data_IF_704153718686
#
_entry.id   IF_704153718686
#
_cell.length_a   1.000
_cell.length_b   1.000
_cell.length_c   1.000
_cell.angle_alpha   90.00
_cell.angle_beta   90.00
_cell.angle_gamma   90.00
#
_symmetry.space_group_name_H-M   'P 1'
#
loop_
_entity.id
_entity.type
_entity.pdbx_description
1 polymer ?
#
# COMPACT_ATOMS: atom_id res chain seq x y z
N UNK A 1 20.27 38.36 30.31
CA UNK A 1 19.67 37.03 29.43
C UNK A 1 20.89 36.92 28.72
N UNK A 2 20.97 35.49 27.93
CA UNK A 2 21.72 35.02 27.05
C UNK A 2 21.84 35.76 25.81
N UNK A 3 20.51 36.46 25.68
CA UNK A 3 20.70 37.82 24.56
C UNK A 3 20.91 39.05 25.30
N UNK A 4 21.91 38.87 26.19
CA UNK A 4 22.58 40.68 26.87
C UNK A 4 21.43 41.33 27.52
N UNK A 5 20.13 41.18 27.44
CA UNK A 5 18.82 42.13 27.84
C UNK A 5 19.14 42.02 29.56
N UNK A 6 18.27 42.86 30.41
CA UNK A 6 18.03 42.76 31.10
C UNK A 6 16.80 42.98 31.62
N UNK A 7 15.82 41.99 32.35
CA UNK A 7 14.00 42.47 32.40
C UNK A 7 14.49 42.30 34.26
N UNK A 8 13.51 42.68 34.37
CA UNK A 8 13.26 42.87 35.91
C UNK A 8 12.02 41.33 36.31
N UNK A 9 12.61 40.98 37.37
CA UNK A 9 11.53 39.58 37.99
C UNK A 9 9.87 39.69 37.47
N UNK A 10 9.50 41.00 37.40
CA UNK A 10 8.31 40.95 37.16
C UNK A 10 8.03 40.89 35.75
N UNK A 11 8.57 41.29 34.51
CA UNK A 11 8.56 41.33 33.61
C UNK A 11 9.24 39.96 32.48
N UNK A 12 9.67 38.99 33.51
CA UNK A 12 10.29 37.65 33.45
C UNK A 12 8.76 37.02 33.61
N UNK A 13 8.12 36.94 34.59
CA UNK A 13 7.48 36.40 35.16
C UNK A 13 6.26 36.54 34.18
N UNK A 14 6.11 37.80 33.45
CA UNK A 14 4.89 38.22 32.47
C UNK A 14 5.79 37.32 31.04
N UNK A 15 6.29 37.67 31.13
CA UNK A 15 7.22 36.66 29.19
C UNK A 15 6.98 34.93 29.51
N UNK A 16 7.23 34.95 30.90
CA UNK A 16 7.42 33.22 31.09
C UNK A 16 5.59 32.66 30.76
N UNK A 17 4.85 33.74 31.54
CA UNK A 17 2.98 33.46 31.66
C UNK A 17 2.71 33.75 29.81
N UNK A 18 3.32 34.30 29.26
CA UNK A 18 2.35 34.75 28.24
C UNK A 18 2.73 33.72 27.18
N UNK A 19 4.14 33.04 27.19
CA UNK A 19 4.64 32.02 26.54
C UNK A 19 3.69 30.62 26.62
N UNK A 20 3.83 30.61 27.96
CA UNK A 20 2.55 29.05 28.28
C UNK A 20 0.80 29.66 28.33
N UNK A 21 0.82 30.73 27.81
CA UNK A 21 -0.89 31.08 27.37
C UNK A 21 -1.16 30.94 26.23
N UNK A 22 -0.08 31.05 25.55
CA UNK A 22 -0.12 31.61 23.79
C UNK A 22 -0.47 30.32 23.28
N UNK A 23 -1.24 30.26 22.52
CA UNK A 23 -1.85 28.99 21.61
C UNK A 23 -1.08 28.50 20.70
N UNK A 24 0.48 29.22 20.63
CA UNK A 24 1.66 28.47 19.73
C UNK A 24 2.27 27.62 20.60
N UNK A 25 2.01 27.53 22.04
CA UNK A 25 3.19 27.23 22.84
C UNK A 25 4.67 27.29 22.89
N UNK A 26 5.14 28.05 22.80
CA UNK A 26 6.53 28.53 23.03
C UNK A 26 7.31 28.93 24.13
N UNK A 27 8.73 27.90 23.75
CA UNK A 27 9.55 27.88 24.89
C UNK A 27 9.72 29.22 25.43
N UNK A 28 10.03 29.74 26.41
CA UNK A 28 9.85 31.39 27.06
C UNK A 28 11.14 31.79 26.83
N UNK A 29 11.16 32.60 25.67
CA UNK A 29 12.92 33.15 25.30
C UNK A 29 13.07 34.64 25.13
N UNK A 30 13.69 34.96 25.07
CA UNK A 30 14.08 36.44 24.65
C UNK A 30 14.63 37.01 23.36
N UNK A 31 14.46 37.57 22.16
CA UNK A 31 14.79 37.48 20.84
C UNK A 31 15.29 36.43 20.09
N UNK A 32 14.62 35.22 20.26
CA UNK A 32 15.04 33.86 20.34
C UNK A 32 16.03 32.91 20.76
N UNK A 33 16.35 33.77 21.78
CA UNK A 33 17.14 32.80 22.49
C UNK A 33 16.12 32.35 24.07
N UNK A 34 16.29 30.93 24.09
CA UNK A 34 15.30 30.12 25.33
C UNK A 34 15.71 31.09 26.69
N UNK A 35 15.19 31.38 27.65
CA UNK A 35 15.50 31.57 29.15
C UNK A 35 16.42 30.06 29.56
N UNK A 36 17.19 30.68 30.17
CA UNK A 36 18.13 29.82 31.55
C UNK A 36 16.97 28.87 32.30
N UNK A 37 16.77 27.50 32.61
CA UNK A 37 15.78 27.12 33.48
C UNK A 37 16.20 27.82 34.94
N UNK A 38 17.36 27.70 35.31
CA UNK A 38 17.41 28.58 36.58
C UNK A 38 17.11 29.85 36.94
N UNK A 39 16.83 30.53 36.05
CA UNK A 39 16.23 31.64 36.11
C UNK A 39 15.05 31.84 35.88
N UNK A 40 14.08 30.59 35.41
CA UNK A 40 12.78 30.01 35.39
C UNK A 40 12.39 30.04 36.95
N UNK A 41 13.37 29.01 37.53
CA UNK A 41 13.29 28.43 38.60
C UNK A 41 13.33 29.47 39.92
N UNK A 42 14.23 30.59 39.94
CA UNK A 42 14.60 31.58 41.36
C UNK A 42 13.09 32.42 40.76
N UNK A 43 12.46 32.54 39.91
CA UNK A 43 11.51 33.82 40.00
C UNK A 43 9.78 33.05 39.75
N UNK A 44 9.09 31.65 39.36
CA UNK A 44 8.15 31.02 39.41
C UNK A 44 8.35 30.32 40.84
N UNK A 45 7.18 30.65 41.67
CA UNK A 45 7.15 29.35 42.63
C UNK A 45 6.46 28.00 41.80
N UNK A 46 7.17 26.67 43.09
CA UNK A 46 7.15 25.16 42.31
C UNK A 46 6.33 25.10 41.67
N UNK A 47 4.38 25.18 42.65
CA UNK A 47 3.51 24.78 41.56
C UNK A 47 3.21 25.70 40.45
N UNK A 48 3.71 27.10 40.05
CA UNK A 48 3.84 27.13 38.64
C UNK A 48 4.94 26.20 37.98
N UNK A 49 5.89 25.82 38.19
CA UNK A 49 6.54 25.28 37.75
C UNK A 49 6.59 24.03 37.36
N UNK A 50 5.65 23.21 38.14
CA UNK A 50 4.79 22.00 37.80
C UNK A 50 4.02 22.30 36.46
N UNK A 51 2.96 23.14 36.74
CA UNK A 51 2.34 23.39 35.70
C UNK A 51 2.95 24.12 34.28
N UNK A 52 4.24 24.28 34.64
CA UNK A 52 5.03 24.64 33.25
C UNK A 52 5.23 23.42 32.58
N UNK A 53 5.69 22.11 33.47
CA UNK A 53 6.19 20.81 33.08
C UNK A 53 4.99 20.61 32.16
N UNK A 54 3.76 19.99 33.22
CA UNK A 54 2.37 19.04 32.67
C UNK A 54 2.32 20.01 31.11
N UNK A 55 2.63 20.99 30.94
CA UNK A 55 1.72 21.54 29.69
C UNK A 55 3.07 21.42 28.71
N UNK A 56 4.44 20.87 28.98
CA UNK A 56 5.14 20.83 28.22
C UNK A 56 5.25 19.11 28.08
N UNK A 57 4.68 18.59 28.60
CA UNK A 57 4.43 17.20 28.36
C UNK A 57 3.32 17.20 27.77
N UNK A 58 2.20 17.62 27.70
CA UNK A 58 1.11 17.85 27.16
C UNK A 58 1.35 18.32 25.33
N UNK A 59 2.85 18.77 25.05
CA UNK A 59 3.12 19.32 24.22
C UNK A 59 3.97 18.58 23.56
N UNK A 60 4.58 17.77 23.78
CA UNK A 60 5.58 16.16 23.11
C UNK A 60 4.46 15.23 22.67
N UNK A 61 3.31 15.13 23.15
CA UNK A 61 2.08 14.71 22.93
C UNK A 61 1.48 15.24 21.78
N UNK A 62 0.62 16.30 21.71
CA UNK A 62 0.40 16.52 20.62
C UNK A 62 0.91 17.26 19.53
N UNK A 63 2.65 17.04 19.74
CA UNK A 63 3.63 17.26 18.58
C UNK A 63 3.76 15.97 18.18
N UNK A 64 3.56 14.65 18.97
CA UNK A 64 3.32 13.25 18.30
C UNK A 64 2.40 13.35 17.60
N UNK A 65 0.96 13.71 18.30
CA UNK A 65 -0.05 13.43 17.22
C UNK A 65 -0.08 14.36 15.84
N UNK A 66 0.32 15.59 16.25
CA UNK A 66 0.28 16.53 14.90
C UNK A 66 1.07 15.77 13.55
N UNK A 67 2.29 14.95 13.88
CA UNK A 67 2.85 14.59 12.55
C UNK A 67 2.21 13.43 11.94
N UNK A 68 1.30 12.88 12.53
CA UNK A 68 0.19 12.17 11.61
C UNK A 68 -1.07 12.26 10.94
N UNK A 69 -1.33 14.13 10.82
CA UNK A 69 -2.42 14.78 9.82
C UNK A 69 -1.98 15.36 9.24
N UNK A 70 -1.09 16.18 8.71
CA UNK A 70 -0.78 16.67 7.53
C UNK A 70 0.37 16.25 6.40
N UNK A 71 -0.48 15.04 5.18
CA UNK A 71 -0.01 14.80 4.22
C UNK A 71 -1.05 14.72 3.25
N UNK A 72 -1.51 15.55 2.69
CA UNK A 72 -2.42 15.70 1.52
C UNK A 72 -2.40 17.55 0.96
N UNK A 73 -2.54 17.28 -0.49
CA UNK A 73 -2.52 18.30 -1.25
C UNK A 73 -2.85 19.61 -0.99
N UNK A 74 -1.59 20.45 -2.19
CA UNK A 74 -1.49 21.02 -3.01
C UNK A 74 -0.41 21.98 -3.87
N UNK A 75 -0.35 21.82 -5.36
CA UNK A 75 -0.09 22.42 -6.59
C UNK A 75 0.59 23.87 -6.27
N UNK A 76 1.82 23.81 -7.16
CA UNK A 76 2.80 24.96 -7.55
C UNK A 76 2.28 25.96 -7.97
N UNK A 77 2.40 27.18 -7.75
CA UNK A 77 2.63 28.66 -8.27
C UNK A 77 3.94 29.05 -7.87
N UNK A 78 4.58 30.00 -9.14
CA UNK A 78 5.51 31.00 -8.76
C UNK A 78 5.21 31.91 -8.77
N UNK A 79 6.33 33.02 -8.28
CA UNK A 79 6.54 34.22 -8.47
C UNK A 79 7.42 34.43 -7.19
N UNK A 80 8.55 35.67 -7.73
CA UNK A 80 9.20 36.93 -7.14
C UNK A 80 9.96 36.96 -5.87
N UNK A 81 11.18 37.39 -5.90
CA UNK A 81 12.12 38.15 -5.15
C UNK A 81 11.25 39.42 -4.82
N UNK A 82 11.68 40.49 -3.78
CA UNK A 82 12.80 41.15 -3.37
C UNK A 82 13.02 39.96 -2.39
N UNK A 83 14.39 40.67 -1.38
CA UNK A 83 15.29 41.87 -1.19
C UNK A 83 15.33 43.11 -0.36
N UNK A 84 16.04 43.14 0.39
CA UNK A 84 17.07 42.47 0.87
C UNK A 84 16.94 42.63 2.73
N UNK A 85 18.26 42.80 3.42
CA UNK A 85 19.69 42.94 3.48
C UNK A 85 20.12 41.37 4.97
N UNK A 86 21.54 41.76 4.79
CA UNK A 86 22.60 41.24 5.43
C UNK A 86 21.90 40.66 7.06
N UNK A 87 23.10 39.82 7.59
CA UNK A 87 22.84 38.94 8.60
C UNK A 87 23.97 37.62 8.37
N UNK A 88 25.08 37.58 9.36
CA UNK A 88 25.90 36.59 8.94
C UNK A 88 26.02 35.50 10.28
N UNK A 89 25.47 34.22 9.52
CA UNK A 89 25.80 32.96 10.13
C UNK A 89 25.70 31.72 9.10
N UNK A 90 27.34 31.14 8.46
CA UNK A 90 28.03 30.52 9.38
C UNK A 90 27.30 29.14 9.94
N UNK A 91 26.93 28.14 9.22
CA UNK A 91 26.55 26.78 9.23
C UNK A 91 27.28 25.62 8.16
N UNK A 92 28.77 26.25 7.68
CA UNK A 92 29.01 25.50 7.06
C UNK A 92 30.26 24.30 7.67
N UNK A 93 30.05 23.31 7.46
CA UNK A 93 30.95 21.97 7.50
C UNK A 93 32.24 22.36 8.35
N UNK A 94 31.66 21.55 10.02
CA UNK A 94 32.60 21.69 10.81
C UNK A 94 33.37 20.59 10.97
N UNK A 95 33.59 19.77 9.55
CA UNK A 95 34.69 18.13 9.62
C UNK A 95 35.55 18.73 8.49
N UNK A 96 36.34 19.81 8.46
CA UNK A 96 37.80 19.97 7.48
C UNK A 96 37.99 20.74 7.61
N UNK A 97 38.04 21.31 9.20
CA UNK A 97 39.49 21.57 10.26
C UNK A 97 40.51 20.67 10.58
N UNK A 98 41.43 20.59 8.87
CA UNK A 98 42.23 19.99 9.31
C UNK A 98 42.99 21.29 9.76
N UNK A 99 43.36 21.07 10.94
CA UNK A 99 44.34 22.69 11.47
C UNK A 99 45.51 21.79 11.38
N UNK A 100 46.42 22.63 11.08
CA UNK A 100 47.94 22.43 10.67
C UNK A 100 48.59 22.01 12.01
N UNK A 101 48.98 20.36 12.19
CA UNK A 101 49.09 19.88 13.20
C UNK A 101 50.80 20.04 12.91
N UNK A 102 50.94 21.24 14.23
CA UNK A 102 52.68 21.38 14.09
C UNK A 102 53.37 20.46 14.07
N UNK A 103 54.46 20.74 12.98
CA UNK A 103 55.31 19.43 13.20
C UNK A 103 55.75 18.56 14.22
N UNK A 104 55.82 18.94 15.27
CA UNK A 104 56.66 18.55 16.58
C UNK A 104 55.50 17.55 17.12
N UNK A 105 54.16 18.05 17.23
CA UNK A 105 53.12 17.01 17.80
C UNK A 105 52.60 16.44 16.35
N UNK A 106 52.91 16.61 15.22
CA UNK A 106 52.54 15.47 14.21
C UNK A 106 53.67 14.33 14.66
N UNK A 107 55.04 15.11 14.68
CA UNK A 107 56.05 13.48 15.07
C UNK A 107 55.89 12.84 16.04
N UNK A 108 55.28 13.38 17.23
CA UNK A 108 54.62 12.89 19.14
C UNK A 108 53.76 11.69 18.56
N UNK A 109 52.57 12.20 17.47
CA UNK A 109 51.63 11.60 17.46
C UNK A 109 51.90 10.20 16.76
N UNK A 110 52.91 10.36 15.72
CA UNK A 110 53.62 9.05 14.84
C UNK A 110 54.26 8.51 15.45
N UNK A 111 54.89 8.83 16.66
CA UNK A 111 55.45 8.16 17.76
C UNK A 111 54.55 7.63 18.42
N UNK A 112 53.44 8.07 18.44
CA UNK A 112 52.04 6.98 19.72
C UNK A 112 51.61 6.43 18.76
N UNK A 113 51.34 6.32 18.07
CA UNK A 113 50.83 5.74 15.74
C UNK A 113 52.16 4.35 15.93
N UNK A 114 53.10 4.89 16.07
CA UNK A 114 54.80 3.48 15.85
C UNK A 114 54.03 2.30 16.98
N UNK A 115 53.72 2.68 18.15
CA UNK A 115 53.99 1.94 19.26
C UNK A 115 52.98 0.40 19.39
N UNK A 116 53.70 -0.79 20.01
CA UNK A 116 52.88 -2.18 19.37
C UNK A 116 51.77 -1.92 20.23
N UNK A 117 51.43 -1.51 21.01
CA UNK A 117 50.13 -1.59 22.00
C UNK A 117 48.81 -0.87 21.67
N UNK A 118 49.55 0.36 20.69
CA UNK A 118 48.48 1.18 20.17
C UNK A 118 48.10 0.44 18.66
N UNK A 119 49.00 0.04 17.86
CA UNK A 119 48.71 -0.89 16.51
C UNK A 119 47.89 -2.50 17.11
N UNK A 120 47.73 -3.31 18.20
CA UNK A 120 47.60 -3.94 18.78
C UNK A 120 45.79 -3.49 19.20
N UNK A 121 45.72 -2.42 20.00
CA UNK A 121 44.31 -1.37 19.73
C UNK A 121 43.71 -1.25 18.57
N UNK A 122 44.47 -0.91 17.13
CA UNK A 122 43.85 -0.29 16.14
C UNK A 122 43.48 -1.99 15.63
N UNK A 123 43.99 -2.62 15.88
CA UNK A 123 43.46 -4.28 15.40
C UNK A 123 42.30 -4.29 16.45
N UNK A 124 42.46 -4.48 17.29
CA UNK A 124 41.34 -4.93 18.39
C UNK A 124 39.91 -4.15 18.07
N UNK A 125 40.10 -2.73 17.89
CA UNK A 125 38.61 -1.73 17.49
C UNK A 125 38.17 -1.70 16.26
N UNK A 126 39.01 -2.79 15.60
CA UNK A 126 38.92 -3.08 14.04
C UNK A 126 37.82 -4.66 14.15
N UNK A 127 38.59 -5.40 14.40
CA UNK A 127 37.70 -6.70 14.67
C UNK A 127 36.18 -6.61 15.66
N UNK A 128 35.84 -5.39 16.45
CA UNK A 128 35.04 -4.93 17.33
C UNK A 128 34.35 -4.63 16.40
N UNK A 129 34.29 -3.30 15.41
CA UNK A 129 33.79 -2.58 14.25
C UNK A 129 32.97 -3.67 12.68
N UNK A 130 33.84 -4.52 12.61
CA UNK A 130 33.66 -6.04 11.91
C UNK A 130 32.74 -6.72 12.32
N UNK A 131 32.92 -6.90 13.40
CA UNK A 131 31.87 -8.12 14.07
C UNK A 131 30.44 -7.03 14.60
N UNK A 132 30.86 -6.06 14.55
CA UNK A 132 29.18 -5.18 15.06
C UNK A 132 28.67 -4.97 14.05
N UNK A 133 29.00 -4.64 12.53
CA UNK A 133 28.73 -4.92 11.21
C UNK A 133 28.09 -6.00 11.08
N UNK A 134 28.70 -7.12 11.03
CA UNK A 134 28.11 -8.23 10.96
C UNK A 134 26.59 -9.05 11.69
N UNK A 135 27.13 -8.36 12.84
CA UNK A 135 25.73 -7.93 13.82
C UNK A 135 24.79 -7.55 13.02
N UNK A 136 24.62 -6.38 12.48
CA UNK A 136 23.80 -5.36 12.18
C UNK A 136 22.61 -6.03 10.73
N UNK A 137 23.84 -6.59 9.70
CA UNK A 137 23.45 -7.07 8.82
C UNK A 137 23.05 -8.59 8.91
N UNK A 138 23.13 -9.39 9.77
CA UNK A 138 22.49 -10.54 10.52
C UNK A 138 20.62 -9.94 10.89
N UNK A 139 20.90 -8.88 11.56
CA UNK A 139 19.40 -8.54 12.43
C UNK A 139 18.60 -8.08 11.28
N UNK A 140 19.13 -7.27 10.28
CA UNK A 140 18.41 -6.83 9.17
C UNK A 140 18.03 -8.04 8.27
N UNK A 141 19.02 -8.99 7.83
CA UNK A 141 18.54 -10.45 7.03
C UNK A 141 17.24 -10.81 8.00
N UNK A 142 17.54 -11.27 9.67
CA UNK A 142 16.49 -12.01 9.93
C UNK A 142 15.30 -11.07 10.19
N UNK A 143 14.89 -9.86 10.43
CA UNK A 143 13.82 -8.77 9.99
C UNK A 143 13.11 -8.95 8.63
N UNK A 144 14.06 -8.92 8.04
CA UNK A 144 13.49 -9.07 6.39
C UNK A 144 13.08 -10.76 5.92
N UNK A 145 13.89 -11.29 6.34
CA UNK A 145 13.13 -12.72 5.94
C UNK A 145 11.86 -12.68 6.72
N UNK A 146 11.92 -12.44 8.16
CA UNK A 146 10.30 -12.26 8.80
C UNK A 146 9.49 -11.27 7.87
N UNK A 147 9.54 -9.97 7.74
CA UNK A 147 8.59 -9.48 6.94
C UNK A 147 8.24 -10.21 6.13
N UNK A 148 8.98 -10.99 4.76
CA UNK A 148 9.16 -11.59 3.45
C UNK A 148 8.11 -12.64 3.74
N UNK A 149 8.09 -13.64 5.08
CA UNK A 149 7.11 -14.35 5.25
C UNK A 149 5.62 -13.85 5.56
N UNK A 150 6.22 -13.04 6.77
CA UNK A 150 4.39 -12.17 7.18
C UNK A 150 3.71 -11.46 5.59
N UNK A 151 4.40 -10.81 4.23
CA UNK A 151 3.75 -10.71 3.51
C UNK A 151 3.27 -11.79 2.29
N UNK A 152 4.20 -13.09 2.49
CA UNK A 152 3.34 -14.15 1.63
C UNK A 152 2.33 -14.65 2.88
N UNK A 153 2.23 -14.65 3.57
CA UNK A 153 0.97 -15.56 3.91
C UNK A 153 -0.25 -14.25 3.86
N UNK A 154 0.20 -12.99 4.37
CA UNK A 154 -1.12 -12.19 4.12
C UNK A 154 -1.30 -12.15 2.67
N UNK A 155 -0.46 -12.13 1.58
CA UNK A 155 -1.03 -12.25 0.00
C UNK A 155 -1.87 -13.58 -0.11
N UNK A 156 -1.56 -14.76 0.44
CA UNK A 156 -2.48 -15.99 0.22
C UNK A 156 -3.81 -16.01 0.90
N UNK A 157 -3.70 -15.19 2.21
CA UNK A 157 -5.07 -14.94 2.52
C UNK A 157 -5.86 -13.77 2.15
N UNK A 158 -5.08 -12.88 1.06
CA UNK A 158 -6.20 -12.18 0.33
C UNK A 158 -6.13 -12.73 -0.91
N UNK A 159 -5.15 -13.32 -1.54
CA UNK A 159 -5.94 -14.43 -2.50
C UNK A 159 -7.13 -14.94 -2.85
N UNK A 160 -7.33 -15.63 -1.29
CA UNK A 160 -7.92 -16.87 -0.94
C UNK A 160 -9.05 -15.92 -0.99
N UNK A 161 -9.63 -14.65 -0.20
CA UNK A 161 -11.12 -14.28 0.15
C UNK A 161 -11.42 -13.65 -0.88
N UNK A 162 -10.52 -13.30 -1.89
CA UNK A 162 -10.73 -12.54 -3.19
C UNK A 162 -11.36 -13.72 -4.33
N UNK A 163 -10.41 -15.18 -3.91
CA UNK A 163 -11.08 -16.30 -4.71
C UNK A 163 -12.96 -16.86 -4.53
N UNK A 164 -12.67 -16.81 -3.19
CA UNK A 164 -14.22 -17.16 -2.55
C UNK A 164 -14.73 -16.19 -2.73
N UNK A 165 -14.92 -14.72 -3.04
CA UNK A 165 -15.29 -13.90 -3.57
C UNK A 165 -16.01 -14.01 -5.00
N UNK A 166 -14.93 -14.62 -6.00
CA UNK A 166 -14.91 -14.57 -7.43
C UNK A 166 -15.99 -15.91 -7.80
N UNK A 167 -15.79 -17.13 -6.99
CA UNK A 167 -17.02 -18.30 -7.10
C UNK A 167 -18.01 -17.79 -6.54
N UNK A 168 -17.98 -17.18 -5.37
CA UNK A 168 -19.76 -16.75 -5.01
C UNK A 168 -20.19 -15.64 -5.95
N UNK A 169 -19.85 -15.31 -6.69
CA UNK A 169 -20.33 -14.20 -7.72
C UNK A 169 -20.06 -14.80 -9.66
N UNK A 170 -19.58 -15.69 -9.40
CA UNK A 170 -19.50 -16.88 -10.52
C UNK A 170 -20.64 -17.73 -10.60
N UNK A 171 -21.02 -18.60 -9.48
CA UNK A 171 -21.93 -19.23 -8.94
C UNK A 171 -23.21 -18.73 -8.83
N UNK A 172 -23.49 -17.57 -8.69
CA UNK A 172 -24.32 -16.75 -8.18
C UNK A 172 -24.75 -16.31 -9.76
N UNK A 173 -23.96 -15.60 -11.21
CA UNK A 173 -24.38 -15.55 -12.63
C UNK A 173 -24.83 -16.76 -12.98
N UNK A 174 -24.44 -17.98 -12.64
CA UNK A 174 -24.29 -19.25 -13.11
C UNK A 174 -26.43 -19.44 -12.82
N UNK A 175 -26.25 -19.15 -11.44
CA UNK A 175 -28.33 -19.19 -11.45
C UNK A 175 -29.02 -18.35 -11.90
N UNK A 176 -28.15 -17.10 -12.08
CA UNK A 176 -29.09 -16.74 -12.92
C UNK A 176 -29.68 -16.65 -14.47
N UNK A 177 -28.77 -17.19 -15.02
CA UNK A 177 -28.85 -17.23 -16.32
C UNK A 177 -29.49 -18.60 -16.28
N UNK A 178 -29.28 -19.70 -16.14
CA UNK A 178 -30.54 -21.01 -15.91
C UNK A 178 -31.65 -20.51 -15.67
N UNK A 179 -31.94 -19.82 -14.93
CA UNK A 179 -33.49 -19.24 -14.23
C UNK A 179 -33.91 -18.13 -15.73
N UNK A 180 -33.08 -17.87 -16.41
CA UNK A 180 -33.63 -16.66 -17.39
C UNK A 180 -33.74 -17.85 -18.59
N UNK A 181 -32.44 -19.00 -18.95
CA UNK A 181 -33.09 -19.70 -19.67
C UNK A 181 -34.50 -20.19 -19.76
N UNK A 182 -34.74 -20.87 -18.31
CA UNK A 182 -35.72 -21.41 -18.45
C UNK A 182 -36.79 -20.73 -18.39
N UNK A 183 -36.99 -19.46 -17.68
CA UNK A 183 -37.96 -18.87 -17.80
C UNK A 183 -38.70 -18.37 -19.57
N UNK A 184 -37.55 -18.47 -20.66
CA UNK A 184 -37.55 -18.10 -21.65
C UNK A 184 -37.93 -19.24 -22.84
N UNK A 185 -37.37 -20.61 -22.26
CA UNK A 185 -38.40 -22.37 -22.31
C UNK A 185 -39.69 -21.99 -22.23
N UNK A 186 -40.10 -22.04 -20.99
CA UNK A 186 -41.43 -22.10 -20.48
C UNK A 186 -42.45 -21.15 -21.40
N UNK A 187 -42.05 -19.65 -21.38
CA UNK A 187 -42.90 -19.22 -22.10
C UNK A 187 -42.71 -19.73 -23.86
N UNK A 188 -42.08 -20.21 -24.55
CA UNK A 188 -41.68 -20.76 -25.50
C UNK A 188 -42.94 -21.94 -25.98
N UNK A 189 -42.76 -22.48 -24.61
CA UNK A 189 -44.04 -23.98 -24.55
C UNK A 189 -45.19 -23.20 -24.96
N UNK A 190 -45.29 -22.05 -23.83
CA UNK A 190 -46.79 -21.69 -23.92
C UNK A 190 -47.12 -21.16 -24.99
N UNK A 191 -46.33 -20.55 -25.61
CA UNK A 191 -46.79 -19.76 -26.99
C UNK A 191 -46.67 -20.54 -28.08
N UNK A 192 -45.90 -22.01 -28.04
CA UNK A 192 -45.99 -23.29 -28.99
C UNK A 192 -47.52 -23.99 -28.68
N UNK A 193 -47.96 -24.00 -27.55
CA UNK A 193 -49.44 -24.62 -27.24
C UNK A 193 -50.47 -23.40 -27.42
N UNK A 194 -50.29 -22.54 -27.27
CA UNK A 194 -51.01 -21.02 -27.83
C UNK A 194 -51.32 -20.78 -29.08
N UNK A 195 -50.13 -21.35 -30.23
CA UNK A 195 -50.40 -21.77 -31.37
C UNK A 195 -50.89 -22.97 -32.03
N UNK A 196 -50.31 -24.02 -30.91
CA UNK A 196 -51.34 -25.45 -31.62
C UNK A 196 -52.47 -25.34 -31.11
N UNK A 197 -53.08 -24.43 -30.09
CA UNK A 197 -55.03 -24.64 -29.80
C UNK A 197 -55.53 -23.32 -30.80
N UNK A 198 -54.88 -22.66 -30.99
CA UNK A 198 -55.36 -22.27 -32.17
C UNK A 198 -55.17 -21.87 -33.66
N UNK A 199 -54.51 -23.29 -34.08
CA UNK A 199 -54.68 -23.41 -35.45
C UNK A 199 -55.51 -24.63 -35.19
N UNK A 200 -56.01 -25.55 -33.99
CA UNK A 200 -56.87 -26.47 -34.22
C UNK A 200 -58.27 -26.11 -34.27
N UNK A 201 -58.54 -24.81 -33.02
CA UNK A 201 -59.87 -23.71 -33.75
C UNK A 201 -60.02 -23.44 -34.31
N UNK A 202 -59.19 -22.63 -35.65
CA UNK A 202 -59.58 -22.28 -37.31
C UNK A 202 -60.00 -23.19 -37.61
N UNK A 203 -59.39 -25.02 -37.41
CA UNK A 203 -59.11 -25.80 -38.49
C UNK A 203 -60.97 -26.37 -38.34
N UNK A 204 -61.27 -25.80 -37.01
CA UNK A 204 -62.54 -26.43 -36.61
C UNK A 204 -63.91 -25.52 -37.07
N UNK A 205 -63.12 -24.19 -36.87
CA UNK A 205 -64.38 -23.05 -37.38
C UNK A 205 -64.13 -23.30 -38.70
N UNK A 206 -63.46 -23.12 -39.31
CA UNK A 206 -63.49 -23.26 -41.17
C UNK A 206 -63.83 -24.85 -41.72
N UNK A 207 -63.96 -25.64 -41.40
CA UNK A 207 -64.56 -26.78 -41.41
C UNK A 207 -66.04 -26.67 -41.39
N UNK A 208 -66.77 -25.93 -39.89
CA UNK A 208 -68.09 -25.79 -39.45
C UNK A 208 -68.33 -24.64 -40.84
N UNK A 209 -67.62 -23.71 -41.13
CA UNK A 209 -68.17 -22.52 -41.95
C UNK A 209 -68.06 -22.75 -43.36
N UNK A 210 -67.71 -24.15 -43.88
CA UNK A 210 -66.95 -24.75 -45.25
C UNK A 210 -69.04 -25.69 -45.17
N UNK A 211 -69.49 -26.17 -44.04
CA UNK A 211 -70.46 -26.99 -44.10
C UNK A 211 -69.97 -28.55 -43.71
N UNK A 212 -69.02 -28.87 -42.76
CA UNK A 212 -68.24 -30.12 -42.97
C UNK A 212 -68.05 -30.22 -41.47
N UNK A 213 -67.52 -31.39 -40.95
CA UNK A 213 -67.07 -31.56 -39.01
C UNK A 213 -65.58 -32.24 -39.88
N UNK A 214 -64.84 -32.00 -38.85
CA UNK A 214 -63.78 -32.71 -38.62
C UNK A 214 -63.62 -33.67 -39.37
N UNK A 215 -63.75 -34.36 -39.47
CA UNK A 215 -63.82 -35.77 -39.93
C UNK A 215 -63.83 -35.84 -41.60
N UNK A 216 -64.32 -34.62 -42.28
CA UNK A 216 -64.61 -34.39 -43.36
C UNK A 216 -66.27 -34.70 -44.01
N UNK A 217 -67.28 -35.64 -43.13
CA UNK A 217 -68.42 -35.72 -43.30
C UNK A 217 -69.13 -34.14 -43.88
N UNK A 218 -70.27 -34.01 -44.69
CA UNK A 218 -71.13 -32.44 -44.51
C UNK A 218 -71.98 -32.95 -43.36
N UNK A 219 -72.23 -31.64 -42.97
CA UNK A 219 -73.32 -31.19 -41.88
C UNK A 219 -74.02 -30.04 -42.99
N UNK A 220 -75.19 -30.38 -42.14
CA UNK A 220 -76.42 -29.61 -42.92
C UNK A 220 -76.91 -28.25 -41.72
N UNK A 221 -75.94 -27.45 -40.35
CA UNK A 221 -76.30 -27.14 -39.75
C UNK A 221 -75.72 -25.44 -40.40
N UNK A 222 -77.05 -24.57 -39.84
CA UNK A 222 -76.58 -22.97 -40.44
C UNK A 222 -76.35 -22.00 -40.33
N UNK A 223 -74.46 -21.96 -40.93
CA UNK A 223 -73.69 -21.39 -40.52
C UNK A 223 -74.29 -19.84 -41.20
N UNK A 224 -73.78 -18.77 -39.37
CA UNK A 224 -74.59 -17.28 -39.23
C UNK A 224 -73.26 -16.42 -40.12
N UNK A 225 -73.48 -15.14 -40.05
CA UNK A 225 -72.76 -14.24 -40.09
C UNK A 225 -71.82 -14.27 -38.90
N UNK A 226 -72.42 -14.39 -37.97
CA UNK A 226 -72.20 -14.01 -36.28
C UNK A 226 -70.55 -14.97 -36.84
N UNK A 227 -70.80 -16.26 -37.31
CA UNK A 227 -69.83 -17.74 -36.92
C UNK A 227 -68.48 -17.34 -38.52
N UNK A 228 -69.07 -16.43 -39.01
CA UNK A 228 -67.99 -15.52 -40.02
C UNK A 228 -67.31 -14.69 -39.47
N UNK A 229 -68.08 -13.86 -38.86
CA UNK A 229 -67.20 -12.88 -37.95
C UNK A 229 -66.23 -13.50 -36.92
N UNK A 230 -66.87 -14.83 -36.68
CA UNK A 230 -65.88 -15.28 -35.56
C UNK A 230 -64.59 -15.94 -35.80
N UNK A 231 -64.76 -16.33 -36.99
CA UNK A 231 -63.71 -17.11 -38.03
C UNK A 231 -62.68 -16.13 -38.23
N UNK A 232 -63.14 -15.34 -38.64
CA UNK A 232 -62.29 -13.61 -39.01
C UNK A 232 -61.69 -13.00 -38.01
N UNK A 233 -62.17 -13.39 -36.72
CA UNK A 233 -61.25 -12.87 -35.50
C UNK A 233 -60.59 -13.94 -34.85
N UNK A 234 -60.38 -15.37 -35.31
CA UNK A 234 -59.52 -16.32 -34.90
C UNK A 234 -58.26 -16.36 -36.16
N UNK A 235 -58.47 -16.31 -37.35
CA UNK A 235 -57.49 -15.32 -38.63
C UNK A 235 -56.93 -14.49 -38.28
N UNK A 236 -57.46 -13.31 -37.86
CA UNK A 236 -56.70 -11.91 -37.20
C UNK A 236 -56.12 -12.52 -35.96
N UNK A 237 -56.36 -13.48 -35.24
CA UNK A 237 -55.54 -13.64 -34.08
C UNK A 237 -54.08 -14.47 -34.15
N UNK A 238 -54.19 -15.56 -35.37
CA UNK A 238 -53.27 -16.35 -35.67
C UNK A 238 -52.22 -15.47 -36.66
N UNK A 239 -52.63 -14.56 -37.62
CA UNK A 239 -51.76 -13.26 -38.05
C UNK A 239 -51.06 -12.72 -37.24
N UNK A 240 -51.65 -12.43 -35.89
CA UNK A 240 -50.43 -10.90 -35.41
C UNK A 240 -49.87 -11.59 -34.14
N UNK A 241 -49.82 -13.48 -34.18
CA UNK A 241 -49.29 -14.31 -33.15
C UNK A 241 -48.39 -14.26 -32.97
N UNK A 242 -47.26 -14.12 -34.65
CA UNK A 242 -45.65 -14.22 -33.88
C UNK A 242 -45.32 -13.29 -33.38
N UNK A 243 -45.87 -11.99 -34.04
CA UNK A 243 -45.52 -10.21 -33.48
C UNK A 243 -45.79 -10.05 -31.95
N UNK A 244 -46.64 -10.50 -31.48
CA UNK A 244 -47.21 -10.91 -29.86
C UNK A 244 -45.96 -12.23 -29.61
N UNK A 245 -45.70 -12.95 -29.95
CA UNK A 245 -44.89 -14.13 -29.26
C UNK A 245 -43.26 -13.66 -29.37
N UNK A 246 -43.21 -12.99 -30.55
CA UNK A 246 -41.78 -11.98 -30.01
C UNK A 246 -41.57 -11.06 -29.47
N UNK A 247 -42.27 -9.70 -29.46
CA UNK A 247 -42.20 -8.70 -28.42
C UNK A 247 -43.01 -9.39 -26.89
N UNK A 248 -43.01 -10.58 -26.60
CA UNK A 248 -42.87 -11.29 -25.03
C UNK A 248 -41.89 -11.59 -24.75
N UNK A 249 -41.20 -12.09 -25.94
CA UNK A 249 -39.62 -12.68 -25.60
C UNK A 249 -38.45 -11.34 -25.32
N UNK A 250 -38.92 -10.63 -26.46
CA UNK A 250 -37.88 -8.99 -26.12
C UNK A 250 -38.13 -8.55 -25.14
N UNK A 251 -39.38 -8.54 -24.31
CA UNK A 251 -39.60 -7.88 -23.17
C UNK A 251 -39.14 -8.81 -22.15
N UNK A 252 -39.34 -10.13 -22.34
CA UNK A 252 -38.66 -10.28 -21.07
C UNK A 252 -36.82 -10.28 -21.19
N UNK A 253 -36.41 -10.49 -22.37
CA UNK A 253 -34.89 -10.61 -22.56
C UNK A 253 -34.55 -9.01 -22.08
N UNK A 254 -35.32 -8.40 -22.54
CA UNK A 254 -34.64 -6.44 -21.68
C UNK A 254 -35.02 -6.25 -20.33
N UNK A 255 -35.87 -6.90 -19.93
CA UNK A 255 -35.92 -7.07 -18.44
C UNK A 255 -34.84 -8.14 -17.79
N UNK A 256 -34.34 -9.25 -18.27
CA UNK A 256 -33.10 -10.04 -17.80
C UNK A 256 -31.73 -9.65 -17.88
N UNK A 257 -31.56 -8.80 -19.26
CA UNK A 257 -30.55 -7.77 -19.44
C UNK A 257 -30.40 -6.86 -18.11
N UNK A 258 -31.52 -6.44 -17.49
CA UNK A 258 -31.07 -5.37 -16.97
C UNK A 258 -30.67 -6.00 -15.76
N UNK A 259 -31.63 -6.67 -15.22
CA UNK A 259 -31.44 -7.68 -14.01
C UNK A 259 -30.27 -8.08 -13.98
N UNK A 260 -29.76 -8.45 -14.74
CA UNK A 260 -28.27 -9.48 -14.83
C UNK A 260 -26.73 -8.02 -14.79
N UNK A 261 -27.07 -7.05 -15.60
CA UNK A 261 -26.48 -5.80 -15.44
C UNK A 261 -26.71 -4.79 -13.95
N UNK A 262 -27.52 -5.00 -13.13
CA UNK A 262 -27.66 -4.21 -11.46
C UNK A 262 -27.29 -5.49 -10.74
N UNK A 263 -26.85 -7.02 -11.08
CA UNK A 263 -25.97 -7.70 -10.03
C UNK A 263 -24.63 -7.79 -10.61
N UNK A 264 -23.96 -7.63 -11.47
CA UNK A 264 -22.76 -7.60 -12.38
C UNK A 264 -22.46 -5.99 -11.50
N UNK A 265 -22.61 -4.88 -11.63
CA UNK A 265 -22.80 -3.89 -10.74
C UNK A 265 -22.77 -3.86 -9.67
N UNK A 266 -23.39 -4.65 -8.95
CA UNK A 266 -23.16 -4.98 -7.25
C UNK A 266 -21.85 -6.04 -6.56
N UNK A 267 -21.46 -6.71 -7.71
CA UNK A 267 -20.61 -7.39 -7.28
C UNK A 267 -19.02 -6.67 -7.75
N UNK A 268 -19.27 -6.15 -8.66
CA UNK A 268 -18.31 -4.73 -9.28
C UNK A 268 -17.49 -4.04 -7.49
N UNK A 269 -18.73 -3.33 -6.94
CA UNK A 269 -18.95 -2.65 -5.85
C UNK A 269 -18.60 -3.76 -4.48
N UNK A 270 -18.71 -5.07 -4.46
CA UNK A 270 -18.21 -5.78 -3.46
C UNK A 270 -16.61 -6.13 -3.55
N UNK A 271 -16.09 -6.70 -4.65
CA UNK A 271 -15.08 -6.43 -5.20
C UNK A 271 -14.15 -5.40 -5.41
N UNK A 272 -14.41 -4.49 -5.12
CA UNK A 272 -14.22 -2.79 -4.94
C UNK A 272 -13.76 -2.41 -3.29
N UNK A 273 -14.79 -3.25 -2.67
CA UNK A 273 -14.44 -2.70 -1.36
C UNK A 273 -13.55 -3.60 -0.63
N UNK A 274 -14.03 -4.80 -0.68
CA UNK A 274 -12.40 -6.26 -0.14
C UNK A 274 -11.05 -5.60 -0.69
N UNK A 275 -10.92 -5.02 -1.68
CA UNK A 275 -9.73 -4.30 -2.86
C UNK A 275 -9.49 -3.35 -2.20
N UNK A 276 -10.65 -2.46 -1.21
CA UNK A 276 -10.02 -1.17 -0.14
C UNK A 276 -9.75 -1.43 0.98
N UNK A 277 -10.41 -2.87 1.53
CA UNK A 277 -9.83 -3.24 2.55
C UNK A 277 -8.43 -3.76 2.41
N UNK A 278 -7.96 -4.75 1.77
CA UNK A 278 -6.92 -4.92 1.52
C UNK A 278 -5.59 -4.26 1.67
N UNK A 279 -5.96 -3.22 0.68
CA UNK A 279 -4.77 -2.00 0.41
C UNK A 279 -4.67 -1.16 1.87
N UNK A 280 -5.98 -1.43 2.99
CA UNK A 280 -5.57 -1.32 4.09
C UNK A 280 -4.54 -1.74 5.26
N UNK A 281 -4.76 -2.74 4.81
CA UNK A 281 -4.44 -3.99 5.71
C UNK A 281 -2.73 -3.76 5.29
N UNK A 282 -2.48 -4.03 4.08
CA UNK A 282 -1.34 -4.11 3.41
C UNK A 282 -0.37 -2.68 3.83
N UNK A 283 -1.27 -1.15 3.67
CA UNK A 283 -0.66 -0.47 4.70
C UNK A 283 -0.52 -0.16 6.21
N UNK A 284 -1.07 -1.01 6.67
CA UNK A 284 -0.87 -0.99 8.27
C UNK A 284 0.64 -1.96 8.36
N UNK A 285 0.15 -3.15 8.00
CA UNK A 285 1.60 -4.18 8.02
C UNK A 285 2.63 -3.04 7.67
N UNK A 286 2.56 -2.76 6.46
CA UNK A 286 3.64 -1.86 6.71
C UNK A 286 4.53 -1.21 6.96
N UNK A 287 3.38 0.01 7.74
CA UNK A 287 4.04 0.72 8.71
C UNK A 287 4.56 -0.17 10.12
N UNK A 288 3.89 -1.33 10.74
CA UNK A 288 4.61 -2.00 11.52
C UNK A 288 6.25 -2.17 11.11
N UNK A 289 6.46 -3.05 10.03
CA UNK A 289 7.60 -2.89 9.60
C UNK A 289 8.60 -1.81 9.80
N UNK A 290 7.64 -0.68 9.05
CA UNK A 290 8.67 0.76 9.21
C UNK A 290 9.24 0.96 10.49
N UNK A 291 8.45 0.66 11.32
CA UNK A 291 8.96 0.88 12.71
C UNK A 291 9.43 0.20 13.53
N UNK A 292 9.72 -1.57 12.98
CA UNK A 292 10.44 -2.44 13.64
C UNK A 292 11.96 -2.09 12.74
N UNK A 293 12.40 -1.88 11.88
CA UNK A 293 13.63 -0.98 10.93
C UNK A 293 13.73 0.19 11.82
N UNK A 294 13.15 0.88 12.60
CA UNK A 294 13.62 2.09 13.20
C UNK A 294 13.57 1.98 14.33
N UNK A 295 13.04 0.70 14.69
CA UNK A 295 13.21 0.25 16.42
C UNK A 295 14.89 -0.45 16.00
N UNK A 296 15.07 -0.92 15.30
CA UNK A 296 16.44 -1.93 14.90
C UNK A 296 17.62 -0.85 14.85
N UNK A 297 17.46 0.41 14.17
CA UNK A 297 18.29 1.29 13.80
C UNK A 297 18.43 2.29 14.68
N UNK A 298 17.77 2.31 16.15
CA UNK A 298 18.02 3.02 17.27
C UNK A 298 18.89 2.62 17.87
N UNK A 299 18.45 1.30 18.28
CA UNK A 299 19.45 0.06 18.92
C UNK A 299 21.01 0.50 18.50
N UNK A 300 20.91 0.06 16.91
CA UNK A 300 21.91 0.27 16.62
C UNK A 300 23.07 1.69 16.49
N UNK A 301 22.46 3.05 16.16
CA UNK A 301 22.57 3.89 16.72
C UNK A 301 23.04 4.60 18.38
N UNK A 302 22.37 3.50 19.43
CA UNK A 302 23.05 3.46 20.75
C UNK A 302 24.27 2.78 20.86
N UNK A 303 24.50 1.83 20.63
CA UNK A 303 25.40 0.45 20.37
C UNK A 303 26.67 1.66 19.44
N UNK A 304 26.45 1.94 18.58
CA UNK A 304 27.20 2.59 18.07
C UNK A 304 27.84 3.78 18.68
N UNK A 305 27.10 4.74 19.76
CA UNK A 305 27.48 5.79 20.42
C UNK A 305 28.40 5.47 21.29
N UNK A 306 28.03 3.85 21.62
CA UNK A 306 28.74 3.32 23.40
C UNK A 306 30.22 2.59 23.13
N UNK A 307 29.69 2.23 21.78
CA UNK A 307 31.63 1.43 21.36
C UNK A 307 32.14 2.80 20.80
N UNK A 308 31.89 3.78 19.90
CA UNK A 308 32.45 4.98 20.08
C UNK A 308 32.91 5.30 21.66
N UNK A 309 31.97 5.71 22.76
CA UNK A 309 32.36 6.30 23.67
C UNK A 309 33.76 5.69 24.59
N UNK A 310 33.60 3.83 23.94
CA UNK A 310 34.67 3.05 24.81
C UNK A 310 35.95 3.17 23.83
N UNK A 311 35.87 3.28 22.58
CA UNK A 311 37.33 3.35 21.89
C UNK A 311 38.06 4.20 22.18
N UNK A 312 37.57 5.92 22.64
CA UNK A 312 37.99 6.84 22.82
C UNK A 312 38.86 6.87 23.88
N UNK A 313 37.94 6.00 25.40
CA UNK A 313 38.54 6.20 26.64
C UNK A 313 39.39 4.82 26.79
N UNK A 314 39.74 4.29 25.58
CA UNK A 314 40.76 3.14 25.10
C UNK A 314 41.87 3.38 24.43
N UNK A 315 41.83 4.63 23.32
CA UNK A 315 42.72 5.85 23.24
C UNK A 315 43.40 6.74 23.63
N UNK A 316 42.21 7.29 24.95
CA UNK A 316 43.30 7.92 26.06
C UNK A 316 44.09 7.50 27.07
N UNK A 317 43.79 6.23 27.67
CA UNK A 317 44.64 5.47 28.16
C UNK A 317 45.84 4.93 27.29
N UNK A 318 46.28 4.73 25.96
CA UNK A 318 47.32 4.74 25.31
C UNK A 318 48.01 5.91 25.55
N UNK A 319 47.34 7.47 25.13
CA UNK A 319 48.40 8.34 25.21
C UNK A 319 48.39 8.67 26.85
N UNK A 320 47.82 7.97 27.66
CA UNK A 320 48.10 8.37 29.39
C UNK A 320 49.15 7.58 29.74
N UNK A 321 49.54 6.53 28.53
CA UNK A 321 50.79 5.83 28.94
C UNK A 321 51.93 6.44 28.37
N UNK A 322 51.72 6.48 26.88
CA UNK A 322 52.80 7.29 26.37
C UNK A 322 53.45 8.70 26.88
N UNK A 323 52.54 9.29 27.35
CA UNK A 323 53.05 10.57 28.22
C UNK A 323 53.99 10.46 29.50
N UNK A 324 53.25 9.20 30.21
CA UNK A 324 54.01 8.97 31.49
C UNK A 324 55.45 7.99 31.21
N UNK A 325 55.72 7.08 29.80
CA UNK A 325 56.38 6.56 29.65
C UNK A 325 57.82 7.18 29.07
N UNK A 326 57.31 8.36 28.31
CA UNK A 326 58.34 9.06 27.59
C UNK A 326 58.52 10.47 28.15
N UNK A 327 57.87 10.83 29.03
CA UNK A 327 57.28 12.65 30.01
C UNK A 327 57.06 13.49 28.94
N UNK A 328 56.53 13.60 27.89
CA UNK A 328 55.54 14.41 26.98
C UNK A 328 54.59 14.29 26.95
N UNK A 329 54.26 15.14 26.65
CA UNK A 329 52.39 15.36 26.82
C UNK A 329 52.02 15.63 25.26
N UNK A 330 51.42 14.71 24.77
CA UNK A 330 50.25 15.13 23.84
C UNK A 330 48.91 15.42 23.24
N UNK A 331 48.86 17.09 23.59
CA UNK A 331 47.62 17.79 23.58
C UNK A 331 47.12 17.76 22.22
N UNK A 332 47.00 15.85 21.76
CA UNK A 332 46.15 15.78 20.14
C UNK A 332 45.20 14.67 20.48
N UNK A 333 43.69 14.54 20.16
CA UNK A 333 43.00 13.32 19.81
C UNK A 333 43.47 12.05 18.43
N UNK A 334 44.30 10.90 19.01
CA UNK A 334 44.80 10.16 17.93
C UNK A 334 43.39 9.62 17.34
N UNK A 335 43.91 9.32 16.44
CA UNK A 335 42.85 8.52 15.26
C UNK A 335 42.14 7.60 15.35
N UNK A 336 40.63 8.02 15.57
CA UNK A 336 39.97 6.74 15.87
C UNK A 336 39.73 5.32 14.59
N UNK A 337 39.42 4.22 15.23
CA UNK A 337 38.79 3.47 13.80
C UNK A 337 37.82 4.39 13.12
N UNK A 338 37.73 4.43 12.13
CA UNK A 338 36.51 5.07 10.88
C UNK A 338 35.44 4.10 10.83
N UNK A 339 34.56 4.52 11.13
CA UNK A 339 33.42 3.90 10.90
C UNK A 339 32.87 5.18 9.48
N UNK A 340 33.31 4.09 8.32
CA UNK A 340 32.97 4.43 7.06
C UNK A 340 31.64 4.18 6.43
N UNK A 341 30.81 5.56 6.92
CA UNK A 341 29.49 5.39 6.88
C UNK A 341 29.03 5.93 5.58
N UNK A 342 29.59 5.45 4.66
CA UNK A 342 29.01 5.35 3.14
C UNK A 342 30.07 4.13 2.11
N UNK A 343 30.54 3.40 2.52
CA UNK A 343 31.33 2.05 1.21
C UNK A 343 29.97 0.84 1.28
N UNK A 344 29.54 0.98 2.60
CA UNK A 344 28.50 -0.18 1.85
C UNK A 344 26.78 -0.27 1.25
N UNK A 345 26.67 0.66 1.18
CA UNK A 345 25.34 1.56 0.34
C UNK A 345 25.64 1.07 -1.01
N UNK A 346 26.84 1.52 -1.39
CA UNK A 346 27.04 1.50 -2.70
C UNK A 346 27.83 0.29 -3.56
N UNK A 347 27.74 -0.65 -2.55
CA UNK A 347 28.98 -1.64 -2.96
C UNK A 347 28.38 -3.03 -3.46
N UNK A 348 26.77 -3.22 -3.34
CA UNK A 348 26.15 -4.70 -4.16
C UNK A 348 24.93 -3.54 -5.04
N UNK A 349 25.94 -2.94 -6.35
CA UNK A 349 24.57 -3.13 -7.12
C UNK A 349 25.15 -4.87 -8.65
N UNK A 350 24.61 -5.38 -8.28
CA UNK A 350 25.15 -6.77 -9.12
C UNK A 350 25.68 -6.10 -10.72
N UNK A 351 26.80 -6.52 -11.21
CA UNK A 351 26.76 -6.40 -12.42
C UNK A 351 26.15 -7.30 -13.14
N UNK A 352 25.20 -7.03 -14.08
CA UNK A 352 24.50 -7.63 -15.07
C UNK A 352 25.74 -7.96 -16.23
N UNK A 353 25.61 -8.82 -16.95
CA UNK A 353 27.03 -8.72 -17.55
C UNK A 353 25.91 -8.83 -19.28
N UNK A 354 26.29 -7.82 -19.87
CA UNK A 354 25.36 -6.86 -20.50
C UNK A 354 25.95 -8.02 -22.36
N UNK A 355 25.43 -8.67 -22.29
CA UNK A 355 26.02 -9.45 -23.84
C UNK A 355 25.93 -10.78 -24.48
N UNK A 356 24.25 -11.16 -24.19
CA UNK A 356 23.39 -11.84 -25.34
C UNK A 356 22.03 -11.67 -25.23
N UNK A 357 22.18 -10.83 -26.41
CA UNK A 357 20.70 -10.89 -26.85
C UNK A 357 20.21 -11.72 -27.55
N UNK A 358 18.56 -12.64 -27.18
CA UNK A 358 18.22 -13.51 -27.75
C UNK A 358 16.81 -12.42 -27.95
N UNK A 359 16.32 -12.61 -29.90
CA UNK A 359 14.87 -11.94 -29.60
C UNK A 359 14.00 -12.87 -29.62
N UNK A 360 13.17 -12.77 -28.62
CA UNK A 360 11.75 -13.32 -28.39
C UNK A 360 10.71 -12.34 -28.26
N UNK A 361 10.58 -12.32 -29.56
CA UNK A 361 9.70 -11.19 -29.84
C UNK A 361 7.92 -11.63 -30.06
N UNK A 362 7.44 -11.72 -28.81
CA UNK A 362 5.59 -11.69 -28.82
C UNK A 362 5.08 -11.36 -29.51
N UNK A 363 5.20 -11.22 -30.59
CA UNK A 363 4.43 -10.79 -31.76
C UNK A 363 3.01 -11.54 -31.75
N UNK A 364 1.58 -10.93 -30.82
CA UNK A 364 0.44 -11.56 -30.97
C UNK A 364 -0.09 -11.33 -31.98
N UNK A 365 0.14 -11.86 -33.26
CA UNK A 365 -0.63 -11.57 -35.05
C UNK A 365 -1.83 -12.32 -34.89
N UNK A 366 -2.97 -11.98 -35.00
CA UNK A 366 -4.43 -12.61 -35.24
C UNK A 366 -4.92 -12.44 -36.63
N UNK A 367 -4.95 -13.55 -36.93
CA UNK A 367 -5.52 -14.03 -38.51
C UNK A 367 -6.91 -14.96 -38.13
N UNK A 368 -8.07 -14.93 -38.94
CA UNK A 368 -9.23 -15.42 -39.03
C UNK A 368 -8.87 -16.72 -40.36
N UNK A 369 -9.83 -17.47 -40.97
CA UNK A 369 -9.76 -18.72 -41.90
C UNK A 369 -9.37 -19.91 -41.95
N UNK A 370 -10.54 -20.76 -42.48
CA UNK A 370 -9.78 -22.18 -43.34
C UNK A 370 -10.34 -23.01 -41.90
N UNK A 371 -11.59 -23.91 -42.32
CA UNK A 371 -11.86 -24.83 -42.33
C UNK A 371 -11.73 -25.95 -43.46
N UNK A 372 -11.89 -27.60 -43.65
CA UNK A 372 -11.68 -28.45 -42.57
C UNK A 372 -10.68 -29.21 -42.94
N UNK A 373 -9.81 -30.11 -42.16
CA UNK A 373 -9.46 -31.49 -42.37
C UNK A 373 -9.92 -32.85 -41.40
N UNK A 374 -10.04 -33.92 -42.53
CA UNK A 374 -10.21 -35.25 -42.09
C UNK A 374 -9.70 -36.33 -41.74
N UNK A 375 -9.11 -36.46 -40.53
CA UNK A 375 -8.71 -38.12 -40.34
C UNK A 375 -8.86 -38.00 -38.82
N UNK A 376 -9.37 -39.94 -38.60
CA UNK A 376 -9.62 -40.23 -37.12
C UNK A 376 -8.29 -40.50 -36.76
N UNK A 377 -8.05 -41.32 -35.40
CA UNK A 377 -7.25 -41.46 -34.44
C UNK A 377 -7.72 -41.71 -32.98
N UNK A 378 -8.00 -42.79 -32.27
CA UNK A 378 -7.70 -43.46 -31.27
C UNK A 378 -8.29 -42.86 -29.85
N UNK A 379 -7.93 -44.21 -28.86
CA UNK A 379 -7.81 -44.12 -27.28
C UNK A 379 -9.06 -43.72 -26.33
N UNK A 380 -9.78 -44.31 -26.73
CA UNK A 380 -10.43 -44.49 -25.37
C UNK A 380 -10.02 -44.60 -23.84
N UNK A 381 -9.29 -43.92 -22.86
CA UNK A 381 -8.85 -44.91 -21.87
C UNK A 381 -9.94 -44.04 -20.55
N UNK A 382 -10.44 -45.54 -20.12
CA UNK A 382 -11.24 -45.97 -19.20
C UNK A 382 -10.84 -45.40 -17.39
N UNK A 383 -11.82 -45.05 -16.49
CA UNK A 383 -11.64 -44.35 -15.17
C UNK A 383 -11.52 -45.67 -14.47
N UNK A 384 -10.44 -46.01 -13.60
CA UNK A 384 -9.86 -47.28 -12.89
C UNK A 384 -11.50 -46.98 -11.51
N UNK A 385 -11.80 -48.36 -11.05
CA UNK A 385 -13.30 -47.99 -10.09
C UNK A 385 -11.87 -48.31 -8.62
N UNK A 386 -12.40 -47.24 -7.89
CA UNK A 386 -11.39 -48.40 -6.24
C UNK A 386 -12.79 -49.26 -5.81
N UNK A 387 -12.50 -50.59 -5.11
CA UNK A 387 -12.92 -51.63 -4.59
C UNK A 387 -12.53 -51.44 -3.49
N UNK A 388 -13.22 -51.34 -2.34
CA UNK A 388 -12.58 -51.45 -0.80
C UNK A 388 -11.10 -50.94 -0.55
#
# INVERSE_FOLDING_TARGET
>A
LPCGHRLCTQALRNTIKSATESKKGAVPSCCGRPIPGKLVEHVMTQAEQHALLEKLEQWDEASSIAASTTSERRTSVASRRPGALSAESRTASDDSRVDTVAPKLQQELDRVMERTDFKQLRQDQAEQRDLFLAWIERQRAELDVHHSHLRQEMRARQEQTMEELSDVHVAAMADAEDKQVKAEADLREAHAKERQDTATALKHMEAYCAGTYSTGDAHHRVVTDQDRSELDKVRRSRDQMDIKHESAINVLRGEQSRRLKYRAQRQDREVQELRRIHRREEAEVERGFAEEAHRLDDLVAEKRVSLRARWQVQAAIIVKKFERDTGTSVHARLPSVEWQEGTVEKAVKPKTPNGFANHFSSHYDRQENGKPGVSAGWFVRGRPQRTW
#
